data_IF_038493074639
#
_entry.id   IF_038493074639
#
_cell.length_a   1.000
_cell.length_b   1.000
_cell.length_c   1.000
_cell.angle_alpha   90.00
_cell.angle_beta   90.00
_cell.angle_gamma   90.00
#
_symmetry.space_group_name_H-M   'P 1'
#
loop_
_entity.id
_entity.type
_entity.pdbx_description
1 polymer ?
#
# COMPACT_ATOMS: atom_id res chain seq x y z
N UNK A 1 -13.99 -17.86 -32.05
CA UNK A 1 -14.79 -16.99 -31.17
C UNK A 1 -14.15 -17.17 -30.06
N UNK A 2 -12.84 -17.41 -29.66
CA UNK A 2 -12.07 -18.24 -28.82
C UNK A 2 -11.00 -17.57 -27.93
N UNK A 3 -10.60 -16.44 -28.48
CA UNK A 3 -9.88 -15.74 -27.55
C UNK A 3 -10.59 -15.00 -26.46
N UNK A 4 -11.65 -14.59 -26.73
CA UNK A 4 -12.27 -14.01 -25.15
C UNK A 4 -12.61 -14.72 -23.99
N UNK A 5 -12.90 -16.25 -24.45
CA UNK A 5 -13.06 -17.08 -23.70
C UNK A 5 -11.94 -17.76 -22.64
N UNK A 6 -10.54 -17.76 -23.20
CA UNK A 6 -9.35 -18.42 -22.67
C UNK A 6 -9.08 -16.94 -21.98
N UNK A 7 -8.93 -15.98 -22.61
CA UNK A 7 -8.19 -14.17 -21.42
C UNK A 7 -9.64 -14.74 -20.05
N UNK A 8 -10.40 -14.52 -20.33
CA UNK A 8 -11.89 -14.46 -19.10
C UNK A 8 -11.48 -15.68 -18.31
N UNK A 9 -11.27 -16.95 -18.63
CA UNK A 9 -10.87 -17.92 -17.93
C UNK A 9 -9.17 -17.77 -17.55
N UNK A 10 -8.25 -17.19 -17.88
CA UNK A 10 -7.30 -16.49 -17.46
C UNK A 10 -7.39 -15.69 -15.97
N UNK A 11 -8.21 -14.69 -16.59
CA UNK A 11 -8.22 -13.68 -15.33
C UNK A 11 -8.97 -14.12 -14.18
N UNK A 12 -10.12 -15.04 -14.19
CA UNK A 12 -10.70 -15.91 -13.58
C UNK A 12 -9.87 -16.98 -12.44
N UNK A 13 -9.07 -17.51 -13.37
CA UNK A 13 -7.88 -18.44 -12.39
C UNK A 13 -7.12 -17.58 -11.92
N UNK A 14 -6.67 -16.39 -12.61
CA UNK A 14 -5.79 -15.27 -11.43
C UNK A 14 -6.11 -14.96 -10.34
N UNK A 15 -7.29 -14.55 -10.17
CA UNK A 15 -8.23 -13.83 -9.07
C UNK A 15 -8.27 -15.38 -7.79
N UNK A 16 -8.95 -16.64 -8.79
CA UNK A 16 -9.04 -17.60 -7.59
C UNK A 16 -7.41 -17.61 -6.50
N UNK A 17 -6.62 -17.72 -7.78
CA UNK A 17 -5.08 -18.12 -6.68
C UNK A 17 -4.68 -16.66 -6.43
N UNK A 18 -4.99 -15.41 -6.74
CA UNK A 18 -4.90 -14.26 -6.14
C UNK A 18 -5.95 -14.46 -4.18
N UNK A 19 -6.87 -14.82 -4.17
CA UNK A 19 -7.81 -14.91 -3.54
C UNK A 19 -7.49 -16.15 -2.66
N UNK A 20 -7.32 -17.17 -3.10
CA UNK A 20 -6.65 -18.19 -2.30
C UNK A 20 -5.16 -18.00 -1.12
N UNK A 21 -4.35 -17.11 -1.96
CA UNK A 21 -3.30 -16.85 -1.99
C UNK A 21 -3.36 -15.78 -0.22
N UNK A 22 -4.44 -14.75 -0.77
CA UNK A 22 -4.73 -14.09 0.18
C UNK A 22 -5.26 -14.38 1.42
N UNK A 23 -6.53 -15.53 1.34
CA UNK A 23 -6.68 -15.73 2.35
C UNK A 23 -5.71 -16.84 3.46
N UNK A 24 -4.72 -17.22 2.67
CA UNK A 24 -4.05 -18.09 3.50
C UNK A 24 -2.93 -17.27 4.17
N UNK A 25 -2.40 -15.93 3.81
CA UNK A 25 -1.24 -14.98 4.09
C UNK A 25 -2.34 -14.34 5.65
N UNK A 26 -3.48 -14.12 5.54
CA UNK A 26 -4.81 -13.89 6.39
C UNK A 26 -4.65 -14.63 7.39
N UNK A 27 -4.70 -15.80 7.66
CA UNK A 27 -5.15 -16.67 8.68
C UNK A 27 -3.33 -17.27 8.66
N UNK A 28 -2.47 -16.93 8.06
CA UNK A 28 -1.11 -17.02 8.28
C UNK A 28 -0.76 -15.91 9.44
N UNK A 29 -1.20 -14.81 9.45
CA UNK A 29 -0.90 -13.17 10.00
C UNK A 29 -1.91 -13.79 11.61
N UNK A 30 -2.86 -13.93 11.55
CA UNK A 30 -4.07 -14.21 12.65
C UNK A 30 -3.43 -15.37 13.54
N UNK A 31 -3.01 -16.03 12.87
CA UNK A 31 -2.02 -17.42 13.84
C UNK A 31 -0.81 -17.28 14.54
N UNK A 32 -0.36 -16.00 14.21
CA UNK A 32 1.13 -15.50 14.61
C UNK A 32 0.72 -15.24 16.40
N UNK A 33 1.17 -16.45 17.69
CA UNK A 33 1.08 -16.24 18.82
C UNK A 33 0.65 -15.01 19.42
N UNK A 34 0.53 -14.05 20.51
CA UNK A 34 0.33 -12.80 20.80
C UNK A 34 1.20 -12.37 21.07
N UNK A 35 2.27 -13.39 22.23
CA UNK A 35 3.58 -13.29 23.08
C UNK A 35 4.58 -12.53 21.97
N UNK A 36 4.43 -13.02 20.14
CA UNK A 36 5.33 -12.58 19.64
C UNK A 36 5.34 -11.56 19.39
N UNK A 37 6.29 -10.49 19.17
CA UNK A 37 6.61 -8.66 19.08
C UNK A 37 6.52 -9.54 17.28
N UNK A 38 6.01 -8.52 17.03
CA UNK A 38 5.93 -7.94 15.92
C UNK A 38 6.42 -6.80 15.07
N UNK A 39 7.37 -6.45 13.89
CA UNK A 39 7.73 -5.45 13.71
C UNK A 39 7.14 -5.54 11.93
N UNK A 40 6.75 -4.00 11.64
CA UNK A 40 5.79 -4.14 10.36
C UNK A 40 6.47 -3.01 9.75
N UNK A 41 6.94 -3.22 8.38
CA UNK A 41 7.61 -1.82 7.63
C UNK A 41 7.07 -1.52 6.76
N UNK A 42 6.69 0.48 7.10
CA UNK A 42 5.96 0.69 6.21
C UNK A 42 7.09 1.83 5.39
N UNK A 43 6.21 2.49 4.12
CA UNK A 43 7.38 3.70 3.62
C UNK A 43 5.83 4.82 3.65
N UNK A 44 6.33 5.86 2.35
CA UNK A 44 5.33 7.55 2.55
C UNK A 44 4.61 6.95 1.11
N UNK A 45 3.37 6.16 1.41
CA UNK A 45 2.76 5.67 0.10
C UNK A 45 1.85 5.50 0.98
N UNK A 46 0.58 4.97 -0.36
CA UNK A 46 -0.72 4.91 -0.25
C UNK A 46 -0.72 3.05 -0.08
N UNK A 47 0.12 2.34 -0.35
CA UNK A 47 -0.67 0.97 -0.43
C UNK A 47 0.21 0.63 0.77
N UNK A 48 1.64 1.16 1.45
CA UNK A 48 2.17 0.75 2.52
C UNK A 48 1.13 1.34 3.30
N UNK A 49 0.90 2.35 3.70
CA UNK A 49 -0.07 2.82 4.80
C UNK A 49 -1.62 2.11 5.17
N UNK A 50 -2.15 1.60 3.91
CA UNK A 50 -3.20 0.74 3.66
C UNK A 50 -3.29 -0.40 3.69
N UNK A 51 -2.27 -1.09 3.43
CA UNK A 51 -1.37 -2.25 4.33
C UNK A 51 -1.04 -2.25 5.52
N UNK A 52 -0.38 -1.24 6.33
CA UNK A 52 -0.08 -1.54 7.60
C UNK A 52 -1.75 -1.46 8.31
N UNK A 53 -2.77 -0.01 7.98
CA UNK A 53 -4.16 -0.47 8.51
C UNK A 53 -4.75 -1.33 8.12
N UNK A 54 -5.02 -2.43 7.38
CA UNK A 54 -5.32 -3.85 7.20
C UNK A 54 -4.51 -4.71 8.04
N UNK A 55 -3.09 -4.79 8.29
CA UNK A 55 -2.21 -6.32 9.54
C UNK A 55 -2.61 -5.70 10.40
N UNK A 56 -3.06 -4.50 10.86
CA UNK A 56 -3.40 -4.02 12.54
C UNK A 56 -5.13 -4.55 12.46
N UNK A 57 -5.59 -4.22 11.55
CA UNK A 57 -7.08 -5.01 11.48
C UNK A 57 -7.00 -6.31 12.23
N UNK A 58 -6.44 -7.37 11.36
CA UNK A 58 -6.04 -8.60 11.35
C UNK A 58 -5.32 -8.91 12.62
N UNK A 59 -4.68 -8.30 13.17
CA UNK A 59 -3.64 -8.48 14.55
C UNK A 59 -4.48 -8.39 15.55
N UNK A 60 -5.08 -7.71 15.68
CA UNK A 60 -6.60 -7.59 16.37
C UNK A 60 -5.97 -6.64 17.69
N UNK A 61 -5.90 -7.53 19.06
CA UNK A 61 -5.88 -6.86 20.75
C UNK A 61 -4.30 -6.83 20.61
N UNK A 62 -3.51 -7.45 19.93
CA UNK A 62 -2.00 -7.83 20.05
C UNK A 62 -0.99 -5.91 20.15
N UNK A 63 -0.46 -6.11 20.94
CA UNK A 63 0.39 -4.87 21.75
C UNK A 63 1.66 -4.68 21.63
N UNK A 64 2.64 -5.89 20.87
CA UNK A 64 3.66 -6.08 21.13
C UNK A 64 4.54 -5.82 19.41
N UNK A 65 3.65 -4.70 18.80
CA UNK A 65 3.37 -4.48 16.93
C UNK A 65 4.87 -2.89 17.19
N UNK A 66 5.62 -3.00 16.64
CA UNK A 66 6.23 -1.84 16.26
C UNK A 66 6.31 -1.34 14.50
N UNK A 67 6.38 -0.09 14.89
CA UNK A 67 5.97 0.25 12.84
C UNK A 67 7.46 1.30 12.44
N UNK A 68 8.19 0.54 11.67
CA UNK A 68 9.39 1.15 11.11
C UNK A 68 9.24 1.39 10.02
N UNK A 69 9.39 2.85 10.18
CA UNK A 69 9.22 4.16 8.69
C UNK A 69 10.67 3.92 7.68
N UNK A 70 10.75 3.21 6.47
CA UNK A 70 11.62 2.63 5.98
C UNK A 70 12.38 4.61 5.08
N UNK A 71 10.82 5.64 4.87
CA UNK A 71 11.44 6.40 4.33
C UNK A 71 12.07 7.44 5.45
N UNK A 72 11.51 7.42 6.58
CA UNK A 72 12.11 8.18 7.95
C UNK A 72 13.60 7.54 7.86
N UNK A 73 13.56 6.33 7.93
CA UNK A 73 15.02 5.19 8.82
C UNK A 73 16.09 5.88 7.19
N UNK A 74 15.50 5.83 6.03
CA UNK A 74 16.34 6.21 5.05
C UNK A 74 17.24 7.51 5.36
N UNK A 75 16.39 8.85 5.35
CA UNK A 75 17.08 9.84 6.13
C UNK A 75 18.04 9.98 7.32
N UNK A 76 17.14 9.08 8.24
CA UNK A 76 18.17 9.65 9.73
C UNK A 76 19.16 8.66 9.73
N UNK A 77 19.12 7.31 9.20
CA UNK A 77 20.27 6.31 9.66
C UNK A 77 20.78 5.84 8.37
N UNK A 78 20.45 5.73 7.00
CA UNK A 78 21.28 5.70 5.41
C UNK A 78 21.64 6.90 5.04
N UNK A 79 21.19 8.29 5.51
CA UNK A 79 21.16 9.59 5.13
C UNK A 79 21.45 9.41 3.30
N UNK A 80 20.85 8.94 2.54
CA UNK A 80 20.83 8.48 1.02
C UNK A 80 19.61 9.59 0.85
N UNK A 81 20.11 10.07 -0.24
CA UNK A 81 19.12 11.04 -1.28
C UNK A 81 18.17 11.11 -2.03
N UNK A 82 17.60 9.28 -2.13
CA UNK A 82 16.20 9.24 -2.26
C UNK A 82 15.24 8.60 -1.79
N UNK A 83 14.03 8.65 -2.21
CA UNK A 83 13.05 8.07 -1.42
C UNK A 83 12.87 6.51 -1.72
N UNK A 84 12.88 5.47 -0.23
CA UNK A 84 12.62 4.48 -0.39
C UNK A 84 11.15 4.11 -0.37
N UNK A 85 10.85 3.22 -1.08
CA UNK A 85 9.20 3.45 -1.82
C UNK A 85 8.58 2.09 -1.07
N UNK A 86 9.45 0.96 -1.20
CA UNK A 86 9.48 -0.38 -0.50
C UNK A 86 10.88 -1.11 0.34
N UNK A 87 10.22 -2.11 0.58
CA UNK A 87 11.55 -2.77 1.55
C UNK A 87 11.99 -3.60 0.64
N UNK A 88 11.74 -3.61 -0.59
CA UNK A 88 12.68 -4.17 -1.71
C UNK A 88 13.66 -3.34 -2.24
N UNK A 89 13.57 -2.40 -1.99
CA UNK A 89 14.65 -1.36 -2.66
C UNK A 89 15.84 -1.17 -1.72
N UNK A 90 15.48 -1.54 -0.35
CA UNK A 90 16.41 -1.83 0.67
C UNK A 90 17.54 -2.84 0.30
N UNK A 91 18.91 -2.63 0.61
CA UNK A 91 20.11 -3.98 0.69
C UNK A 91 19.68 -4.36 2.01
N UNK A 92 20.21 -5.93 1.94
CA UNK A 92 20.20 -6.66 3.18
C UNK A 92 20.91 -6.01 4.31
N UNK A 93 22.13 -5.44 4.04
CA UNK A 93 22.77 -4.84 5.04
C UNK A 93 22.34 -3.39 5.86
N UNK A 94 21.20 -2.95 4.89
CA UNK A 94 20.86 -1.53 5.00
C UNK A 94 19.83 -1.88 6.08
N UNK A 95 18.88 -2.70 6.02
CA UNK A 95 17.96 -3.25 6.61
C UNK A 95 18.32 -4.16 8.16
N UNK A 96 19.23 -4.56 7.92
CA UNK A 96 19.93 -4.71 8.81
C UNK A 96 20.38 -3.69 10.20
N UNK A 97 21.17 -2.89 9.46
CA UNK A 97 21.08 -1.34 9.94
C UNK A 97 19.73 -1.02 10.47
N UNK A 98 18.64 -0.87 10.27
CA UNK A 98 17.64 0.22 10.40
C UNK A 98 16.84 -1.11 11.44
N UNK A 99 16.96 -1.99 11.33
CA UNK A 99 16.70 -3.00 12.63
C UNK A 99 17.06 -2.82 13.51
N UNK A 100 17.93 -2.88 13.77
CA UNK A 100 19.42 -2.83 14.64
C UNK A 100 19.11 -1.65 15.54
N UNK A 101 18.24 -0.14 14.49
CA UNK A 101 18.14 1.02 15.25
C UNK A 101 17.31 1.40 15.57
N UNK A 102 15.96 0.32 15.40
CA UNK A 102 14.76 0.09 15.53
C UNK A 102 14.49 -0.29 16.57
N UNK A 103 15.24 -0.94 17.13
CA UNK A 103 15.50 -2.30 18.39
C UNK A 103 14.97 -1.18 19.90
N UNK A 104 14.78 -0.08 19.66
CA UNK A 104 14.38 1.22 20.64
C UNK A 104 13.70 1.45 20.71
N UNK A 105 12.44 1.06 19.07
CA UNK A 105 11.41 2.22 19.03
C UNK A 105 10.58 1.66 20.09
N UNK A 106 9.73 2.25 20.45
CA UNK A 106 8.05 1.94 21.40
C UNK A 106 7.53 0.95 20.26
N UNK A 107 6.28 0.16 20.97
CA UNK A 107 5.59 -0.27 20.82
C UNK A 107 4.67 0.46 19.93
N UNK A 108 3.48 0.56 19.30
CA UNK A 108 2.32 1.29 18.79
C UNK A 108 1.35 1.49 20.31
N UNK A 109 1.33 2.88 20.13
CA UNK A 109 0.24 3.19 21.51
C UNK A 109 -1.59 2.03 21.24
N UNK A 110 -2.29 1.96 21.99
CA UNK A 110 -2.81 1.73 21.58
C UNK A 110 -4.07 2.91 20.98
N UNK A 111 -4.18 3.96 21.34
CA UNK A 111 -4.76 4.83 20.67
C UNK A 111 -4.29 5.11 19.37
N UNK A 112 -3.10 5.11 18.80
CA UNK A 112 -2.93 4.99 17.52
C UNK A 112 -3.05 3.87 16.43
N UNK A 113 -3.14 2.62 17.12
CA UNK A 113 -3.32 1.38 16.73
C UNK A 113 -4.94 1.25 16.49
N UNK A 114 -5.91 1.88 16.86
CA UNK A 114 -7.02 1.43 17.14
C UNK A 114 -7.24 3.15 15.98
N UNK A 115 -6.81 4.18 15.80
CA UNK A 115 -6.70 5.02 14.84
C UNK A 115 -6.90 4.24 13.11
N UNK A 116 -5.33 3.52 13.18
CA UNK A 116 -5.38 2.90 12.22
C UNK A 116 -6.23 1.94 11.79
N UNK A 117 -6.58 1.54 12.86
CA UNK A 117 -8.14 0.17 12.34
C UNK A 117 -8.87 1.07 11.82
N UNK A 118 -9.58 1.86 12.79
CA UNK A 118 -10.63 2.74 11.81
C UNK A 118 -10.56 3.43 10.91
N UNK A 119 -9.07 3.31 10.30
CA UNK A 119 -8.91 4.38 8.85
C UNK A 119 -9.12 3.00 8.28
N UNK A 120 -8.76 1.35 8.58
CA UNK A 120 -9.19 0.58 7.31
C UNK A 120 -10.39 0.38 7.66
N UNK A 121 -10.88 0.77 8.31
CA UNK A 121 -13.15 0.57 7.98
C UNK A 121 -13.13 1.39 7.49
N UNK A 122 -12.80 2.78 7.73
CA UNK A 122 -13.52 4.29 6.34
C UNK A 122 -13.26 3.89 5.14
N UNK A 123 -11.76 3.03 4.60
CA UNK A 123 -11.26 2.64 3.62
C UNK A 123 -11.77 1.46 2.62
N UNK A 124 -12.11 0.63 3.56
CA UNK A 124 -12.76 -0.38 3.12
C UNK A 124 -14.26 -0.74 3.12
N UNK A 125 -15.09 0.19 3.78
CA UNK A 125 -16.56 0.64 3.11
C UNK A 125 -16.85 1.67 2.24
N UNK A 126 -15.42 2.55 1.56
CA UNK A 126 -15.55 3.46 0.83
C UNK A 126 -15.82 3.03 -0.81
N UNK A 127 -16.63 3.60 -1.46
CA UNK A 127 -17.09 3.53 -2.57
C UNK A 127 -15.95 4.16 -3.67
N UNK A 128 -15.23 5.07 -3.05
CA UNK A 128 -14.30 5.70 -3.85
C UNK A 128 -13.07 5.02 -4.82
N UNK A 129 -13.16 5.32 -5.58
CA UNK A 129 -11.63 4.28 -6.45
C UNK A 129 -11.03 4.37 -6.33
N UNK A 130 -10.34 5.63 -6.04
CA UNK A 130 -8.85 6.63 -6.31
C UNK A 130 -8.52 6.85 -5.00
N UNK A 131 -7.11 6.24 -4.35
CA UNK A 131 -6.79 6.79 -2.95
C UNK A 131 -5.53 7.18 -3.83
N UNK A 132 -4.90 8.56 -3.15
CA UNK A 132 -3.60 9.08 -3.22
C UNK A 132 -3.62 9.19 -1.65
N UNK A 133 -1.87 9.54 -2.11
CA UNK A 133 -0.99 9.87 -0.95
C UNK A 133 -0.77 11.30 -0.80
N UNK A 134 -0.85 12.24 -0.11
CA UNK A 134 -0.77 13.48 0.00
C UNK A 134 -0.97 14.23 1.63
N UNK A 135 -0.12 15.19 2.04
CA UNK A 135 -0.14 15.58 3.47
C UNK A 135 0.35 14.82 4.24
N UNK A 136 1.12 13.84 3.59
CA UNK A 136 1.41 12.45 4.75
C UNK A 136 0.07 11.53 5.38
N UNK A 137 -0.81 11.44 4.41
CA UNK A 137 -1.86 10.52 4.76
C UNK A 137 -2.48 10.58 3.06
N UNK A 138 -3.51 9.21 3.79
CA UNK A 138 -4.04 8.63 2.09
C UNK A 138 -5.47 9.60 1.79
N UNK A 139 -5.87 9.91 1.17
CA UNK A 139 -7.05 10.09 0.50
C UNK A 139 -7.99 9.44 0.05
N UNK A 140 -8.88 9.17 -0.20
CA UNK A 140 -9.93 8.92 -1.12
C UNK A 140 -10.81 9.84 -1.94
N UNK A 141 -10.53 9.97 -3.30
CA UNK A 141 -10.71 11.19 -4.34
C UNK A 141 -11.52 10.12 -5.49
N UNK A 142 -12.33 11.10 -5.99
CA UNK A 142 -12.96 10.99 -7.40
C UNK A 142 -12.11 9.92 -8.45
N UNK A 143 -12.81 9.20 -9.35
CA UNK A 143 -12.27 8.67 -10.26
C UNK A 143 -11.57 9.62 -11.73
N UNK A 144 -12.08 10.66 -11.34
CA UNK A 144 -11.93 11.79 -12.53
C UNK A 144 -10.74 12.73 -12.15
N UNK A 145 -10.44 12.76 -10.88
CA UNK A 145 -9.51 13.57 -9.91
C UNK A 145 -8.51 14.27 -10.72
N UNK A 146 -8.19 13.43 -11.81
CA UNK A 146 -6.62 13.87 -12.73
C UNK A 146 -7.34 13.79 -13.99
N UNK A 147 -8.41 13.78 -14.48
CA UNK A 147 -8.78 13.71 -16.05
C UNK A 147 -8.19 15.19 -16.37
N UNK A 148 -8.57 16.40 -15.51
CA UNK A 148 -8.52 17.97 -16.03
C UNK A 148 -6.62 18.16 -16.19
N UNK A 149 -6.19 17.34 -15.68
CA UNK A 149 -4.62 17.29 -15.29
C UNK A 149 -4.04 16.56 -16.24
N UNK A 150 -4.60 15.78 -16.57
CA UNK A 150 -4.33 14.71 -17.77
C UNK A 150 -4.16 15.29 -19.02
N UNK A 151 -5.86 15.76 -19.50
CA UNK A 151 -6.50 16.50 -20.42
C UNK A 151 -5.32 18.16 -20.74
N UNK A 152 -5.64 18.71 -19.90
CA UNK A 152 -4.52 19.94 -19.58
C UNK A 152 -2.50 19.29 -20.33
N UNK A 153 -2.45 18.61 -19.68
CA UNK A 153 -1.43 18.08 -20.00
C UNK A 153 -0.90 17.21 -21.26
N UNK A 154 -2.03 16.60 -22.08
CA UNK A 154 -1.75 16.19 -23.12
C UNK A 154 -2.20 17.30 -24.48
N UNK A 155 -2.87 18.07 -24.20
CA UNK A 155 -2.78 19.65 -24.90
C UNK A 155 -1.15 20.38 -24.93
N UNK A 156 -0.89 20.44 -23.83
CA UNK A 156 0.57 21.03 -23.52
C UNK A 156 1.69 20.52 -24.56
N UNK A 157 1.59 18.78 -24.85
CA UNK A 157 2.24 18.04 -25.61
C UNK A 157 2.10 17.77 -26.56
N UNK A 158 1.05 18.38 -27.43
CA UNK A 158 0.26 18.09 -28.39
C UNK A 158 -0.23 17.17 -29.25
N UNK A 159 -0.52 16.27 -27.94
CA UNK A 159 -1.07 15.09 -28.02
C UNK A 159 -2.36 14.60 -28.36
N UNK A 160 -3.61 15.85 -28.57
CA UNK A 160 -4.64 16.23 -28.48
C UNK A 160 -5.28 15.86 -30.12
N UNK A 161 -4.34 15.21 -31.47
CA UNK A 161 -4.41 14.59 -32.70
C UNK A 161 -4.73 13.08 -32.56
N UNK A 162 -4.62 12.66 -31.37
CA UNK A 162 -4.26 10.80 -30.81
C UNK A 162 -5.41 10.21 -30.46
N UNK A 163 -6.16 11.53 -29.65
CA UNK A 163 -7.60 11.19 -28.94
C UNK A 163 -8.65 11.36 -29.58
N UNK A 164 -9.00 11.57 -30.98
CA UNK A 164 -10.04 11.88 -31.94
C UNK A 164 -9.93 11.06 -33.12
N UNK A 165 -9.22 10.26 -33.26
CA UNK A 165 -9.08 8.64 -34.15
C UNK A 165 -9.75 7.46 -34.31
N UNK A 166 -10.63 7.45 -32.61
CA UNK A 166 -11.57 6.06 -32.43
C UNK A 166 -12.73 6.20 -32.10
N UNK A 167 -13.55 8.00 -32.34
CA UNK A 167 -14.77 7.81 -32.58
C UNK A 167 -15.36 7.91 -33.99
N UNK A 168 -14.95 7.63 -35.22
CA UNK A 168 -15.13 6.70 -36.24
C UNK A 168 -14.37 6.26 -36.76
N UNK A 169 -15.24 5.18 -36.53
CA UNK A 169 -15.22 3.55 -37.19
C UNK A 169 -16.37 2.37 -36.91
#
# INVERSE_FOLDING_TARGET
MDFKKSELSSQRLLRERFFSSFLKFTEEVRSIPKENKIAIWKSKNTESYLGLCFALSILGDRDQIRVIDLSEANRKILQKNYEIRFAGEVSPEDLERIRKASEKNEYLSEEMKMNLIKKWQFFSESKDILRIWKDDQVHSIPEDYYDDFIVAYAKKIGAEKDFYIQRQS
#
